data_IF_325701876697
#
_entry.id   IF_325701876697
#
_cell.length_a   1.000
_cell.length_b   1.000
_cell.length_c   1.000
_cell.angle_alpha   90.00
_cell.angle_beta   90.00
_cell.angle_gamma   90.00
#
_symmetry.space_group_name_H-M   'P 1'
#
loop_
_entity.id
_entity.type
_entity.pdbx_description
1 polymer ?
#
# COMPACT_ATOMS: atom_id res chain seq x y z
N UNK A 1 7.49 2.66 -7.38
CA UNK A 1 6.56 2.54 -6.38
C UNK A 1 6.86 1.61 -5.12
N UNK A 2 7.80 2.53 -4.26
CA UNK A 2 7.61 2.23 -2.93
C UNK A 2 7.04 2.41 -2.08
N UNK A 3 7.03 4.06 -2.39
CA UNK A 3 6.38 4.55 -1.86
C UNK A 3 4.33 4.99 -1.05
N UNK A 4 4.34 3.80 -1.81
CA UNK A 4 2.59 3.05 -1.52
C UNK A 4 2.73 2.41 0.39
N UNK A 5 3.62 2.21 0.16
CA UNK A 5 3.55 1.29 2.25
C UNK A 5 4.37 2.60 2.89
N UNK A 6 4.92 3.55 2.55
CA UNK A 6 5.19 4.93 3.57
C UNK A 6 4.04 5.32 4.66
N UNK A 7 4.34 5.47 5.85
CA UNK A 7 3.48 5.73 6.33
C UNK A 7 2.96 7.59 6.22
N UNK A 8 1.51 7.73 6.06
CA UNK A 8 0.96 8.62 5.81
C UNK A 8 1.26 9.18 4.76
N UNK A 9 1.21 8.15 3.41
CA UNK A 9 1.37 8.22 2.19
C UNK A 9 0.00 8.38 1.44
N UNK A 10 -0.32 9.49 1.01
CA UNK A 10 -1.89 9.44 0.27
C UNK A 10 -1.70 9.66 -1.29
N UNK A 11 -2.06 8.66 -1.92
CA UNK A 11 -2.20 8.90 -3.50
C UNK A 11 -3.17 10.12 -3.86
N UNK A 12 -3.43 10.31 -5.01
CA UNK A 12 -4.43 11.37 -5.19
C UNK A 12 -5.53 11.10 -5.28
N UNK A 13 -6.28 9.92 -5.14
CA UNK A 13 -7.64 9.39 -4.63
C UNK A 13 -7.44 10.10 -2.87
N UNK A 14 -6.98 10.11 -2.32
CA UNK A 14 -6.55 10.20 -0.74
C UNK A 14 -6.78 11.79 -0.71
N UNK A 15 -5.98 12.81 -1.63
CA UNK A 15 -5.86 14.32 -1.38
C UNK A 15 -7.03 14.76 -1.64
N UNK A 16 -8.04 14.04 -2.90
CA UNK A 16 -9.57 14.59 -3.21
C UNK A 16 -10.26 14.08 -1.81
N UNK A 17 -10.62 13.01 -1.14
CA UNK A 17 -11.23 13.10 -0.07
C UNK A 17 -10.18 12.94 1.31
N UNK A 18 -10.18 14.20 1.61
CA UNK A 18 -9.44 14.79 2.77
C UNK A 18 -9.46 14.11 3.96
N UNK A 19 -10.17 12.87 4.20
CA UNK A 19 -10.45 11.82 5.15
C UNK A 19 -9.32 10.58 5.12
N UNK A 20 -8.03 10.58 4.06
CA UNK A 20 -6.99 9.62 3.80
C UNK A 20 -6.01 9.83 4.68
N UNK A 21 -5.62 9.10 5.76
CA UNK A 21 -4.14 8.94 6.51
C UNK A 21 -3.23 8.36 6.02
N UNK A 22 -3.18 7.82 4.87
CA UNK A 22 -2.15 6.87 4.54
C UNK A 22 -1.70 5.76 5.03
N UNK A 23 -2.24 5.71 6.24
CA UNK A 23 -1.66 4.69 7.02
C UNK A 23 -2.02 3.01 6.63
N UNK A 24 -3.30 2.72 5.77
CA UNK A 24 -3.37 1.40 5.74
C UNK A 24 -2.20 0.57 5.27
N UNK A 25 -1.98 0.86 4.16
CA UNK A 25 -1.04 0.09 3.70
C UNK A 25 0.74 -0.04 4.30
N UNK A 26 0.78 0.84 5.11
CA UNK A 26 1.94 1.35 5.77
C UNK A 26 1.77 -0.18 6.93
N UNK A 27 0.25 -0.35 7.56
CA UNK A 27 -0.25 -0.99 8.54
C UNK A 27 0.00 -2.55 7.88
N UNK A 28 -0.30 -3.01 7.39
CA UNK A 28 0.11 -4.08 6.16
C UNK A 28 0.84 -4.45 5.85
N UNK A 29 1.99 -3.50 5.75
CA UNK A 29 3.80 -3.91 5.69
C UNK A 29 4.36 -4.19 7.14
N UNK A 30 3.68 -3.83 8.11
CA UNK A 30 4.04 -4.03 9.28
C UNK A 30 4.10 -5.29 10.10
N UNK A 31 2.64 -5.75 9.42
CA UNK A 31 2.15 -6.91 9.80
C UNK A 31 2.59 -8.05 9.00
N UNK A 32 2.92 -8.26 7.70
CA UNK A 32 3.68 -8.70 7.17
C UNK A 32 4.99 -8.75 7.64
N UNK A 33 5.89 -7.97 7.32
CA UNK A 33 7.29 -8.10 8.32
C UNK A 33 7.09 -8.66 9.65
N UNK A 34 5.97 -8.74 10.66
CA UNK A 34 6.22 -9.08 11.81
C UNK A 34 5.86 -10.59 11.51
N UNK A 35 5.25 -11.38 10.30
CA UNK A 35 5.01 -12.40 9.98
C UNK A 35 6.14 -12.83 9.56
N UNK A 36 7.26 -12.66 8.88
CA UNK A 36 8.24 -13.11 8.26
C UNK A 36 7.55 -13.35 6.41
N UNK A 37 6.52 -12.32 6.48
CA UNK A 37 5.93 -12.55 5.07
C UNK A 37 6.88 -11.50 4.11
N UNK A 38 6.57 -11.77 2.94
CA UNK A 38 7.26 -10.75 1.50
C UNK A 38 5.54 -10.10 1.28
N UNK A 39 5.42 -8.80 0.99
CA UNK A 39 4.56 -8.34 0.08
C UNK A 39 5.29 -7.07 -0.56
N UNK A 40 4.35 -7.51 -2.05
CA UNK A 40 4.79 -6.94 -3.50
C UNK A 40 3.43 -5.86 -3.81
N UNK A 41 3.41 -5.00 -4.64
CA UNK A 41 2.62 -4.61 -5.30
C UNK A 41 2.25 -4.19 -6.83
N UNK A 42 2.06 -5.02 -7.83
CA UNK A 42 2.12 -4.64 -9.35
C UNK A 42 1.15 -3.67 -10.03
N UNK A 43 1.24 -2.70 -10.19
CA UNK A 43 -0.20 -1.36 -10.74
C UNK A 43 0.44 -0.95 -12.47
N UNK A 44 -1.04 -1.23 -13.24
CA UNK A 44 -1.20 -0.64 -14.74
C UNK A 44 -1.94 0.00 -14.57
N UNK A 45 -2.24 1.25 -14.99
CA UNK A 45 -2.90 2.33 -14.89
C UNK A 45 -4.02 2.27 -16.38
N UNK A 46 -4.94 1.98 -16.19
CA UNK A 46 -6.03 1.96 -16.29
C UNK A 46 -6.30 -0.11 -17.09
N UNK A 47 -6.00 -0.37 -16.59
CA UNK A 47 -5.91 -1.90 -16.08
C UNK A 47 -6.03 -2.62 -14.72
N UNK A 48 -5.89 -1.82 -13.76
CA UNK A 48 -5.70 -2.38 -12.29
C UNK A 48 -4.28 -2.36 -11.58
N UNK A 49 -4.35 -3.13 -10.10
CA UNK A 49 -3.10 -3.28 -9.45
C UNK A 49 -3.68 -4.59 -8.57
N UNK A 50 -2.52 -5.32 -8.33
CA UNK A 50 -2.17 -6.89 -8.30
C UNK A 50 -1.41 -6.70 -6.90
N UNK A 51 -1.71 -7.31 -5.24
CA UNK A 51 -1.01 -7.48 -4.38
C UNK A 51 -0.60 -8.28 -4.04
N UNK A 52 0.66 -8.91 -4.21
CA UNK A 52 0.97 -10.20 -3.52
C UNK A 52 1.52 -10.59 -2.03
N UNK A 53 1.20 -10.98 -1.49
CA UNK A 53 1.81 -11.95 -0.44
C UNK A 53 2.66 -12.99 -0.35
N UNK A 54 3.60 -13.42 -0.47
CA UNK A 54 4.69 -14.58 0.11
C UNK A 54 4.39 -14.87 1.46
N UNK A 55 4.46 -16.02 1.98
CA UNK A 55 4.31 -16.70 3.27
C UNK A 55 5.17 -17.42 3.33
#
# INVERSE_FOLDING_TARGET
>A
MKRVFEAFYTGENGRTYGESTGMGLHLVKEVCNKLDHQIYIESQQGIGTKVIIII
#
